data_IF_199503941798
#
_entry.id   IF_199503941798
#
_cell.length_a   1.000
_cell.length_b   1.000
_cell.length_c   1.000
_cell.angle_alpha   90.00
_cell.angle_beta   90.00
_cell.angle_gamma   90.00
#
_symmetry.space_group_name_H-M   'P 1'
#
loop_
_entity.id
_entity.type
_entity.pdbx_description
1 polymer ?
#
# COMPACT_ATOMS: atom_id res chain seq x y z
N UNK A 1 59.86 2.02 -49.51
CA UNK A 1 58.38 1.92 -49.48
C UNK A 1 57.95 1.94 -47.83
N UNK A 2 58.24 2.50 -46.50
CA UNK A 2 58.02 2.37 -45.14
C UNK A 2 58.12 3.24 -44.93
N UNK A 3 58.02 4.61 -44.62
CA UNK A 3 57.27 6.06 -44.63
C UNK A 3 56.15 6.40 -44.28
N UNK A 4 54.87 6.51 -44.91
CA UNK A 4 53.95 6.83 -45.05
C UNK A 4 52.75 6.52 -44.24
N UNK A 5 53.34 4.92 -43.18
CA UNK A 5 52.02 4.33 -42.73
C UNK A 5 52.05 4.79 -41.23
N UNK A 6 53.26 5.27 -40.74
CA UNK A 6 53.39 5.97 -39.02
C UNK A 6 52.55 7.62 -38.98
N UNK A 7 52.54 8.26 -40.37
CA UNK A 7 51.63 9.32 -39.97
C UNK A 7 50.02 9.67 -40.00
N UNK A 8 49.95 8.48 -40.30
CA UNK A 8 48.17 8.77 -39.94
C UNK A 8 47.60 7.76 -39.20
N UNK A 9 48.42 7.14 -38.35
CA UNK A 9 48.34 6.33 -36.81
C UNK A 9 48.23 7.57 -36.01
N UNK A 10 48.95 8.53 -36.01
CA UNK A 10 49.35 9.70 -34.81
C UNK A 10 48.61 10.67 -35.31
N UNK A 11 47.55 11.34 -36.51
CA UNK A 11 46.78 12.19 -36.44
C UNK A 11 45.70 11.45 -36.21
N UNK A 12 45.37 10.12 -35.96
CA UNK A 12 43.76 9.53 -35.97
C UNK A 12 43.65 9.71 -34.21
N UNK A 13 45.12 9.32 -33.20
CA UNK A 13 45.06 8.94 -31.37
C UNK A 13 44.98 11.02 -31.20
N UNK A 14 45.44 11.91 -31.98
CA UNK A 14 45.22 13.22 -31.35
C UNK A 14 43.66 13.85 -31.10
N UNK A 15 42.72 12.92 -32.41
CA UNK A 15 41.08 13.58 -32.04
C UNK A 15 40.63 12.85 -31.33
N UNK A 16 40.84 11.88 -31.14
CA UNK A 16 39.92 11.19 -29.53
C UNK A 16 40.17 11.26 -28.32
N UNK A 17 41.41 12.53 -28.39
CA UNK A 17 41.70 13.17 -26.60
C UNK A 17 41.15 14.71 -26.54
N UNK A 18 39.80 14.39 -27.22
CA UNK A 18 39.11 16.16 -26.66
C UNK A 18 38.70 15.63 -25.18
N UNK A 19 38.88 16.48 -23.90
CA UNK A 19 38.41 15.86 -22.80
C UNK A 19 36.60 16.09 -22.75
N UNK A 20 35.97 15.32 -22.83
CA UNK A 20 34.20 15.75 -22.81
C UNK A 20 33.92 16.54 -21.47
N UNK A 21 33.94 17.77 -21.57
CA UNK A 21 33.77 18.82 -21.05
C UNK A 21 32.10 17.96 -20.89
N UNK A 22 31.76 17.46 -19.27
CA UNK A 22 30.88 16.95 -19.18
C UNK A 22 30.27 18.70 -18.35
N UNK A 23 29.86 19.09 -19.18
CA UNK A 23 28.34 20.25 -18.31
C UNK A 23 28.27 19.44 -17.87
N UNK A 24 28.30 19.94 -16.44
CA UNK A 24 27.18 19.62 -15.15
C UNK A 24 25.95 20.53 -15.47
N UNK A 25 25.28 20.18 -16.59
CA UNK A 25 23.70 20.86 -16.12
C UNK A 25 23.65 20.28 -14.85
N UNK A 26 23.71 21.22 -13.62
CA UNK A 26 22.54 21.65 -12.58
C UNK A 26 21.34 21.39 -12.51
N UNK A 27 20.63 20.30 -13.18
CA UNK A 27 19.07 19.71 -13.47
C UNK A 27 18.87 20.99 -12.09
N UNK A 28 18.22 21.60 -11.75
CA UNK A 28 17.55 22.50 -11.13
C UNK A 28 16.31 21.47 -10.82
N UNK A 29 16.80 20.20 -9.46
CA UNK A 29 15.45 19.28 -10.00
C UNK A 29 14.17 20.29 -9.46
N UNK A 30 13.50 20.35 -10.21
CA UNK A 30 11.72 21.12 -9.60
C UNK A 30 11.22 20.20 -8.46
N UNK A 31 11.44 20.74 -7.48
CA UNK A 31 10.86 19.92 -6.12
C UNK A 31 9.47 19.63 -6.39
N UNK A 32 9.08 18.04 -6.82
CA UNK A 32 7.44 17.82 -6.53
C UNK A 32 7.12 17.81 -5.65
N UNK A 33 5.82 18.61 -5.60
CA UNK A 33 4.66 18.62 -4.08
C UNK A 33 3.87 16.91 -4.17
N UNK A 34 3.83 16.50 -3.02
CA UNK A 34 3.15 15.20 -3.01
C UNK A 34 1.67 15.60 -2.54
N UNK A 35 0.52 15.40 -2.18
CA UNK A 35 -0.38 15.40 -1.76
C UNK A 35 -0.82 14.07 -1.32
N UNK A 36 -0.78 13.07 -0.03
CA UNK A 36 -1.30 12.00 -0.10
C UNK A 36 -2.27 12.00 1.27
N UNK A 37 -3.42 11.76 0.51
CA UNK A 37 -4.44 11.26 1.09
C UNK A 37 -4.55 9.84 1.86
N UNK A 38 -4.52 9.85 3.29
CA UNK A 38 -4.86 8.34 4.20
C UNK A 38 -3.59 8.20 4.37
N UNK A 39 -2.77 9.04 5.04
CA UNK A 39 -1.38 9.61 4.61
C UNK A 39 -0.80 8.55 6.45
N UNK A 40 -1.77 8.25 7.97
CA UNK A 40 -1.17 7.91 8.19
C UNK A 40 -1.89 6.31 8.39
N UNK A 41 -2.44 5.97 6.91
CA UNK A 41 -3.24 4.56 6.77
C UNK A 41 -1.54 3.59 6.27
N UNK A 42 -1.82 2.29 6.28
CA UNK A 42 -0.71 1.40 6.25
C UNK A 42 0.05 1.32 4.84
N UNK A 43 -0.80 2.17 3.71
CA UNK A 43 0.22 2.06 2.25
C UNK A 43 0.00 3.79 2.68
N UNK A 44 -0.72 4.82 3.35
CA UNK A 44 -0.30 5.81 2.99
C UNK A 44 1.17 5.93 3.74
N UNK A 45 1.54 5.72 5.15
CA UNK A 45 2.80 5.58 5.83
C UNK A 45 3.89 5.23 5.01
N UNK A 46 3.64 4.08 4.15
CA UNK A 46 4.78 3.79 3.64
C UNK A 46 5.12 4.33 2.55
N UNK A 47 3.63 5.03 1.50
CA UNK A 47 3.97 6.17 0.84
C UNK A 47 4.73 7.24 1.17
N UNK A 48 4.53 7.68 2.65
CA UNK A 48 5.31 9.14 3.09
C UNK A 48 6.44 8.75 3.24
N UNK A 49 7.18 7.68 4.23
CA UNK A 49 8.33 7.29 4.41
C UNK A 49 9.29 7.36 2.65
N UNK A 50 8.53 6.57 1.87
CA UNK A 50 9.14 6.42 0.63
C UNK A 50 9.85 8.04 0.08
N UNK A 51 8.89 8.73 -0.09
CA UNK A 51 8.74 9.75 -0.73
C UNK A 51 9.22 10.79 0.01
N UNK A 52 10.26 10.46 1.18
CA UNK A 52 11.16 11.41 2.07
C UNK A 52 11.99 10.89 1.84
N UNK A 53 12.05 9.91 1.28
CA UNK A 53 13.60 8.88 1.52
C UNK A 53 14.12 9.21 0.06
N UNK A 54 13.36 9.66 -1.04
CA UNK A 54 14.21 10.05 -2.11
C UNK A 54 14.37 11.23 -2.24
N UNK A 55 13.93 12.31 -1.57
CA UNK A 55 14.56 13.37 -1.11
C UNK A 55 14.26 14.74 -2.36
N UNK A 56 13.50 14.68 -3.67
CA UNK A 56 12.89 15.42 -4.35
C UNK A 56 11.62 15.31 -4.52
N UNK A 57 11.09 15.22 -3.08
CA UNK A 57 9.46 15.63 -3.00
C UNK A 57 9.40 16.72 -1.38
N UNK A 58 8.58 17.71 -1.46
CA UNK A 58 7.82 17.94 -0.56
C UNK A 58 6.80 17.05 -0.11
N UNK A 59 6.43 16.41 0.89
CA UNK A 59 5.45 15.73 1.71
C UNK A 59 4.49 16.13 2.43
N UNK A 60 3.32 16.34 1.42
CA UNK A 60 2.01 17.06 2.69
C UNK A 60 1.38 16.09 3.11
N UNK A 61 0.76 15.14 4.09
CA UNK A 61 0.05 13.95 4.56
C UNK A 61 -1.31 14.93 5.01
N UNK A 62 -1.95 14.78 4.66
CA UNK A 62 -3.84 14.43 4.81
C UNK A 62 -3.92 13.31 5.44
N UNK A 63 -4.74 13.36 7.04
CA UNK A 63 -5.20 12.87 7.83
C UNK A 63 -6.32 13.86 8.98
N UNK A 64 -7.16 12.73 9.47
CA UNK A 64 -7.53 12.98 10.79
C UNK A 64 -7.48 13.32 11.51
N UNK A 65 -6.25 12.58 12.08
CA UNK A 65 -5.30 12.60 13.13
C UNK A 65 -4.05 13.00 12.63
N UNK A 66 -3.48 13.69 13.80
CA UNK A 66 -2.33 13.69 13.56
C UNK A 66 -0.93 12.53 14.17
N UNK A 67 0.09 12.80 13.41
CA UNK A 67 1.03 11.42 13.20
C UNK A 67 1.45 11.59 14.80
N UNK A 68 1.60 10.06 15.43
CA UNK A 68 1.88 10.22 16.45
C UNK A 68 3.87 9.46 16.99
N UNK A 69 4.28 9.93 15.30
CA UNK A 69 5.95 9.25 15.01
C UNK A 69 6.49 10.21 14.54
N UNK A 70 7.73 10.54 14.73
CA UNK A 70 8.37 11.06 14.34
C UNK A 70 8.98 11.41 12.95
N UNK A 71 8.57 12.33 11.96
CA UNK A 71 8.17 13.05 10.78
C UNK A 71 9.08 14.14 10.24
N UNK A 72 9.56 14.55 8.57
CA UNK A 72 9.88 15.35 8.72
C UNK A 72 8.84 16.05 7.36
N UNK A 73 7.72 15.06 7.25
CA UNK A 73 6.60 15.43 6.26
C UNK A 73 5.71 16.35 6.97
N UNK A 74 5.28 17.30 6.60
CA UNK A 74 4.01 18.62 6.57
C UNK A 74 2.83 17.17 7.09
N UNK A 75 2.16 17.50 8.06
CA UNK A 75 0.67 16.50 8.02
C UNK A 75 -0.48 17.91 8.54
N UNK A 76 -1.05 17.49 7.45
CA UNK A 76 -3.03 18.23 7.99
C UNK A 76 -3.43 17.56 8.50
N UNK A 77 -4.23 17.83 9.14
CA UNK A 77 -5.45 17.33 9.72
C UNK A 77 -6.90 17.83 9.47
N UNK A 78 -6.82 17.08 8.65
CA UNK A 78 -8.70 17.55 8.11
C UNK A 78 -9.84 16.31 7.34
N UNK A 79 -10.91 16.63 7.46
CA UNK A 79 -12.32 15.57 7.26
C UNK A 79 -12.08 15.71 5.57
N UNK A 80 -11.81 14.73 5.12
CA UNK A 80 -12.15 14.88 3.73
C UNK A 80 -13.44 14.59 3.51
N UNK A 81 -14.68 14.63 4.21
CA UNK A 81 -15.85 13.83 4.03
C UNK A 81 -16.90 15.94 3.93
N UNK A 82 -15.70 16.43 5.01
CA UNK A 82 -16.16 18.08 5.10
C UNK A 82 -15.48 18.83 3.68
N UNK A 83 -16.32 19.36 2.85
CA UNK A 83 -16.12 20.32 1.89
C UNK A 83 -15.65 21.21 2.09
N UNK A 84 -16.25 22.02 3.20
CA UNK A 84 -15.52 23.35 3.52
C UNK A 84 -14.05 23.47 4.47
N UNK A 85 -14.01 22.55 4.70
CA UNK A 85 -12.69 22.17 5.58
C UNK A 85 -11.68 21.79 4.59
N UNK A 86 -11.87 20.86 3.70
CA UNK A 86 -11.42 20.65 2.78
C UNK A 86 -10.64 21.47 1.84
N UNK A 87 -11.36 22.74 1.23
CA UNK A 87 -11.28 23.99 0.62
C UNK A 87 -10.62 25.15 1.62
N UNK A 88 -10.58 25.30 2.87
CA UNK A 88 -9.77 26.30 3.81
C UNK A 88 -8.47 25.42 4.19
N UNK A 89 -8.33 24.29 4.70
CA UNK A 89 -7.13 23.63 4.89
C UNK A 89 -6.06 23.60 3.31
N UNK A 90 -6.80 23.20 2.09
CA UNK A 90 -5.70 23.03 1.14
C UNK A 90 -5.91 24.05 -0.14
N UNK A 91 -6.76 24.88 -0.02
CA UNK A 91 -6.10 26.41 -0.89
C UNK A 91 -5.17 26.76 -0.73
N UNK A 92 -4.88 27.17 -0.06
CA UNK A 92 -3.37 27.91 0.18
C UNK A 92 -2.09 26.75 0.37
N UNK A 93 -2.34 25.29 -0.16
CA UNK A 93 -1.42 24.77 -0.21
C UNK A 93 -0.35 25.43 -1.76
N UNK A 94 -0.73 25.37 -2.49
CA UNK A 94 -0.09 25.95 -3.96
C UNK A 94 0.51 24.93 -4.40
N UNK A 95 0.85 24.85 -5.64
CA UNK A 95 2.43 23.86 -6.23
C UNK A 95 2.09 22.51 -5.90
N UNK A 96 0.84 21.90 -5.78
CA UNK A 96 0.80 20.25 -5.72
C UNK A 96 0.77 19.99 -6.79
N UNK A 97 1.45 19.00 -7.08
CA UNK A 97 2.46 18.16 -8.56
C UNK A 97 1.23 17.17 -8.49
N UNK A 98 1.24 16.38 -7.66
CA UNK A 98 0.68 15.09 -7.36
C UNK A 98 -0.32 14.94 -6.23
N UNK A 99 -1.33 14.07 -6.41
CA UNK A 99 -1.99 13.35 -5.42
C UNK A 99 -1.59 12.18 -5.15
N UNK A 100 -1.72 11.30 -4.38
CA UNK A 100 -1.60 10.18 -4.29
C UNK A 100 -2.99 9.34 -2.79
N UNK A 101 -3.62 8.81 -3.57
CA UNK A 101 -4.99 8.89 -3.41
C UNK A 101 -4.99 7.37 -2.45
N UNK A 102 -4.90 7.38 -1.00
CA UNK A 102 -5.47 5.72 -0.16
C UNK A 102 -6.08 6.50 1.24
N UNK A 103 -6.73 7.57 0.85
CA UNK A 103 -8.10 7.50 1.94
C UNK A 103 -9.35 6.61 1.31
N UNK A 104 -9.38 5.77 2.97
CA UNK A 104 -10.86 4.92 3.05
C UNK A 104 -11.81 5.16 4.27
N UNK A 105 -13.12 5.39 3.80
CA UNK A 105 -14.17 5.59 4.85
C UNK A 105 -14.72 4.25 4.82
N UNK A 106 -14.99 2.96 5.79
CA UNK A 106 -15.79 1.90 6.21
C UNK A 106 -17.12 2.38 6.22
N UNK A 107 -18.28 2.03 5.82
CA UNK A 107 -19.10 2.31 6.11
C UNK A 107 -20.07 0.49 6.71
N UNK A 108 -21.14 0.87 7.11
CA UNK A 108 -22.04 -0.39 7.34
C UNK A 108 -22.24 -1.65 6.23
N UNK A 109 -22.07 -1.10 5.00
CA UNK A 109 -22.58 -2.21 3.83
C UNK A 109 -21.82 -1.28 2.58
N UNK A 110 -21.53 -2.28 1.83
CA UNK A 110 -20.83 -1.68 0.17
C UNK A 110 -21.59 -0.50 -0.22
N UNK A 111 -22.94 -0.16 -0.25
CA UNK A 111 -23.71 0.87 -0.99
C UNK A 111 -23.86 1.71 -0.01
N UNK A 112 -23.26 1.97 1.39
CA UNK A 112 -23.38 2.92 2.19
C UNK A 112 -21.46 3.49 2.35
N UNK A 113 -20.75 2.49 1.58
CA UNK A 113 -19.43 2.91 1.40
C UNK A 113 -19.20 3.84 0.30
N UNK A 114 -20.42 3.84 -1.07
CA UNK A 114 -20.18 4.69 -2.13
C UNK A 114 -20.46 5.98 -2.28
N UNK A 115 -21.01 6.56 -1.28
CA UNK A 115 -21.19 8.45 -0.86
C UNK A 115 -20.15 8.69 -0.40
N UNK A 116 -19.45 8.18 0.65
CA UNK A 116 -18.52 8.93 1.47
C UNK A 116 -17.33 8.81 0.81
N UNK A 117 -17.05 7.44 0.62
CA UNK A 117 -15.29 7.81 -0.66
C UNK A 117 -15.28 8.56 -1.82
N UNK A 118 -16.66 8.63 -2.52
CA UNK A 118 -16.75 9.24 -3.83
C UNK A 118 -16.65 11.12 -3.23
N UNK A 119 -17.10 11.59 -2.24
CA UNK A 119 -17.35 12.76 -1.93
C UNK A 119 -15.69 13.20 -1.61
N UNK A 120 -15.35 12.38 -0.51
CA UNK A 120 -13.65 12.79 -0.46
C UNK A 120 -12.97 12.90 -1.43
N UNK A 121 -13.00 12.04 -2.28
CA UNK A 121 -12.06 12.57 -3.60
C UNK A 121 -12.35 13.34 -4.59
N UNK A 122 -14.00 13.90 -4.72
CA UNK A 122 -14.20 14.73 -5.40
C UNK A 122 -13.31 16.12 -4.09
N UNK A 123 -13.92 15.95 -3.53
CA UNK A 123 -13.81 17.88 -2.74
C UNK A 123 -11.94 17.51 -2.51
N UNK A 124 -10.97 16.42 -2.76
CA UNK A 124 -9.65 16.70 -2.74
C UNK A 124 -9.38 17.09 -4.69
N UNK A 125 -9.56 16.63 -4.93
CA UNK A 125 -9.53 16.83 -6.58
C UNK A 125 -9.78 18.10 -6.98
N UNK A 126 -11.08 18.20 -6.63
CA UNK A 126 -11.70 20.20 -7.14
C UNK A 126 -10.83 20.74 -6.54
N UNK A 127 -10.45 20.88 -5.19
CA UNK A 127 -9.85 22.12 -4.50
C UNK A 127 -8.16 22.37 -5.04
N UNK A 128 -7.66 20.79 -5.30
CA UNK A 128 -6.04 20.88 -6.01
C UNK A 128 -6.48 21.58 -7.53
N UNK A 129 -7.26 21.10 -8.25
CA UNK A 129 -7.30 21.76 -9.15
C UNK A 129 -7.45 23.48 -9.78
N UNK A 130 -8.01 23.50 -8.95
CA UNK A 130 -8.48 24.95 -8.44
C UNK A 130 -7.30 25.92 -7.86
N UNK A 131 -6.46 25.04 -7.01
CA UNK A 131 -5.67 26.16 -6.23
C UNK A 131 -4.02 25.60 -6.89
N UNK A 132 -4.00 24.58 -7.96
CA UNK A 132 -2.86 24.57 -8.52
C UNK A 132 -2.09 24.48 -9.76
N UNK A 133 -1.78 25.11 -10.13
CA UNK A 133 -1.56 25.47 -12.19
C UNK A 133 -0.67 24.33 -12.44
N UNK A 134 0.10 23.26 -11.46
CA UNK A 134 1.03 22.62 -11.20
C UNK A 134 0.40 21.18 -11.25
N UNK A 135 -0.33 20.90 -10.92
CA UNK A 135 -1.07 19.68 -10.80
C UNK A 135 -1.11 18.84 -12.37
N UNK A 136 0.01 17.40 -12.16
CA UNK A 136 -0.15 17.08 -13.33
C UNK A 136 -0.90 15.54 -13.38
N UNK A 137 -0.99 14.66 -11.94
CA UNK A 137 -1.16 13.62 -11.71
C UNK A 137 -1.96 13.02 -10.56
N UNK A 138 -2.71 12.48 -10.34
CA UNK A 138 -3.49 11.76 -9.72
C UNK A 138 -3.39 10.00 -9.52
N UNK A 139 -2.81 9.51 -8.36
CA UNK A 139 -2.59 7.69 -8.18
C UNK A 139 -3.54 7.69 -7.27
N UNK A 140 -4.95 6.67 -7.80
CA UNK A 140 -5.54 6.40 -6.77
C UNK A 140 -5.24 4.99 -6.20
N UNK A 141 -5.70 4.43 -5.06
CA UNK A 141 -5.55 3.30 -4.73
C UNK A 141 -6.66 2.66 -4.44
N UNK A 142 -6.71 1.48 -5.43
CA UNK A 142 -8.16 0.36 -5.05
C UNK A 142 -7.96 -0.83 -4.55
N UNK A 143 -8.09 -2.24 -4.94
CA UNK A 143 -7.63 -3.26 -4.93
C UNK A 143 -8.45 -4.39 -5.45
N UNK A 144 -8.17 -5.67 -4.52
CA UNK A 144 -8.82 -6.84 -5.35
C UNK A 144 -10.57 -7.05 -5.35
N UNK A 145 -11.10 -6.16 -4.50
CA UNK A 145 -12.62 -5.58 -4.78
C UNK A 145 -13.60 -5.32 -6.21
N UNK A 146 -12.07 -5.22 -6.41
CA UNK A 146 -12.77 -4.24 -8.20
C UNK A 146 -13.28 -5.40 -8.85
N UNK A 147 -12.64 -6.37 -8.63
CA UNK A 147 -12.48 -8.14 -9.56
C UNK A 147 -13.31 -8.83 -8.98
N UNK A 148 -14.32 -8.10 -7.40
CA UNK A 148 -15.22 -8.96 -7.04
C UNK A 148 -14.67 -10.09 -5.99
N UNK A 149 -13.95 -9.89 -5.82
CA UNK A 149 -12.82 -11.10 -4.74
C UNK A 149 -13.52 -10.39 -3.33
N UNK A 150 -13.84 -9.80 -2.87
CA UNK A 150 -14.75 -10.05 -1.98
C UNK A 150 -16.32 -10.56 -1.89
N UNK A 151 -16.74 -11.21 -2.91
CA UNK A 151 -17.97 -11.75 -3.04
C UNK A 151 -18.07 -13.26 -3.13
N UNK A 152 -16.82 -13.96 -3.61
CA UNK A 152 -16.96 -15.19 -3.61
C UNK A 152 -15.81 -15.24 -4.74
N UNK A 153 -15.69 -16.71 -5.24
CA UNK A 153 -14.91 -16.94 -6.49
C UNK A 153 -14.79 -16.39 -7.38
N UNK A 154 -14.07 -15.77 -8.45
CA UNK A 154 -14.06 -14.92 -9.19
C UNK A 154 -13.10 -15.60 -10.26
N UNK A 155 -12.79 -15.34 -11.28
CA UNK A 155 -11.86 -14.91 -12.55
C UNK A 155 -10.54 -14.77 -12.33
N UNK A 156 -9.29 -15.87 -11.95
CA UNK A 156 -8.22 -15.78 -11.52
C UNK A 156 -7.17 -16.32 -12.72
N UNK A 157 -5.65 -15.67 -13.12
CA UNK A 157 -5.80 -14.43 -12.65
C UNK A 157 -6.64 -13.50 -12.90
N UNK A 158 -6.76 -12.72 -11.64
CA UNK A 158 -7.65 -11.28 -12.52
C UNK A 158 -6.61 -9.93 -13.69
N UNK A 159 -7.01 -9.78 -14.07
CA UNK A 159 -6.42 -8.67 -15.06
C UNK A 159 -7.28 -7.23 -14.95
N UNK A 160 -6.36 -6.47 -15.58
CA UNK A 160 -6.84 -4.81 -15.65
C UNK A 160 -8.05 -5.18 -16.14
N UNK A 161 -7.78 -6.05 -17.74
CA UNK A 161 -8.99 -5.38 -19.03
C UNK A 161 -10.43 -6.08 -18.20
N UNK A 162 -10.35 -7.29 -17.14
CA UNK A 162 -11.32 -7.81 -16.73
C UNK A 162 -12.51 -6.94 -16.77
N UNK A 163 -14.02 -7.51 -16.68
CA UNK A 163 -15.45 -6.75 -16.65
C UNK A 163 -15.20 -6.35 -15.01
N UNK A 164 -15.65 -4.95 -14.96
CA UNK A 164 -16.18 -5.22 -13.64
C UNK A 164 -17.08 -5.62 -12.81
N UNK A 165 -17.63 -5.87 -11.79
CA UNK A 165 -18.65 -7.29 -11.14
C UNK A 165 -19.74 -6.81 -11.09
N UNK A 166 -20.51 -6.75 -10.25
CA UNK A 166 -22.03 -6.43 -9.67
C UNK A 166 -21.46 -5.48 -8.45
N UNK A 167 -22.27 -3.58 -9.17
CA UNK A 167 -22.36 -2.69 -8.23
C UNK A 167 -23.14 -3.22 -7.11
N UNK A 168 -22.71 -2.56 -5.74
CA UNK A 168 -22.31 -1.59 -5.76
C UNK A 168 -20.75 -1.63 -5.05
N UNK A 169 -19.73 -0.56 -5.86
CA UNK A 169 -18.58 -0.72 -5.48
C UNK A 169 -18.09 0.56 -5.76
N UNK A 170 -17.50 1.07 -4.79
CA UNK A 170 -17.25 3.09 -4.97
C UNK A 170 -15.47 2.98 -5.65
N UNK A 171 -14.97 1.85 -6.09
CA UNK A 171 -14.03 2.11 -6.79
C UNK A 171 -14.63 2.48 -8.41
N UNK A 172 -15.43 1.67 -8.74
CA UNK A 172 -16.07 2.24 -10.14
C UNK A 172 -16.31 3.33 -10.09
N UNK A 173 -16.92 4.15 -9.31
CA UNK A 173 -17.53 5.42 -8.98
C UNK A 173 -16.25 6.56 -8.35
N UNK A 174 -15.00 6.02 -8.48
CA UNK A 174 -14.02 7.03 -8.11
C UNK A 174 -13.21 6.84 -9.56
N UNK A 175 -12.97 5.62 -10.31
CA UNK A 175 -12.26 5.99 -11.34
C UNK A 175 -13.41 6.41 -12.62
N UNK A 176 -14.55 6.12 -12.83
CA UNK A 176 -15.79 7.02 -13.25
C UNK A 176 -15.27 8.60 -13.28
N UNK A 177 -15.14 8.77 -12.35
CA UNK A 177 -15.64 10.57 -11.59
C UNK A 177 -13.72 10.79 -12.40
N UNK A 178 -13.17 10.32 -12.27
CA UNK A 178 -11.66 10.25 -12.27
C UNK A 178 -11.36 10.19 -13.91
N UNK A 179 -11.82 9.45 -14.76
CA UNK A 179 -11.54 9.52 -16.34
C UNK A 179 -12.56 10.68 -16.53
N UNK A 180 -13.90 11.10 -16.49
CA UNK A 180 -14.54 12.29 -16.82
C UNK A 180 -13.69 13.34 -16.33
N UNK A 181 -13.55 13.62 -15.18
CA UNK A 181 -13.22 14.45 -15.24
C UNK A 181 -11.81 15.50 -15.57
N UNK A 182 -11.02 14.19 -16.05
CA UNK A 182 -9.64 14.36 -16.83
C UNK A 182 -9.55 14.77 -17.76
N UNK A 183 -10.75 14.65 -18.76
CA UNK A 183 -10.87 14.83 -19.95
C UNK A 183 -10.56 15.92 -20.32
N UNK A 184 -9.55 16.67 -21.42
CA UNK A 184 -8.78 17.96 -21.49
C UNK A 184 -8.25 18.87 -20.71
N UNK A 185 -8.05 18.15 -19.63
CA UNK A 185 -7.47 18.58 -18.09
C UNK A 185 -5.80 18.57 -18.37
N UNK A 186 -4.74 19.34 -17.92
CA UNK A 186 -3.90 19.14 -17.98
C UNK A 186 -2.98 18.30 -16.93
N UNK A 187 -3.83 17.69 -16.04
CA UNK A 187 -3.48 16.37 -15.45
C UNK A 187 -4.10 14.95 -16.00
N UNK A 188 -3.51 13.81 -15.57
CA UNK A 188 -4.10 12.75 -15.46
C UNK A 188 -4.66 11.74 -14.49
N UNK A 189 -5.04 10.40 -14.75
CA UNK A 189 -4.80 9.97 -13.57
C UNK A 189 -4.36 8.42 -13.71
N UNK A 190 -4.36 7.47 -12.57
CA UNK A 190 -3.89 6.27 -12.51
C UNK A 190 -4.58 5.51 -11.56
N UNK A 191 -4.77 4.11 -11.93
CA UNK A 191 -5.10 3.33 -10.49
C UNK A 191 -4.38 2.09 -10.43
N UNK A 192 -4.04 1.98 -8.89
CA UNK A 192 -3.33 0.34 -8.73
C UNK A 192 -4.15 -0.43 -7.62
N UNK A 193 -4.65 -1.73 -8.27
CA UNK A 193 -4.92 -2.64 -7.14
C UNK A 193 -4.41 -3.50 -6.76
N UNK A 194 -3.93 -3.32 -5.98
CA UNK A 194 -2.85 -4.60 -4.68
C UNK A 194 -4.08 -5.38 -4.38
N UNK A 195 -3.63 -6.50 -3.61
CA UNK A 195 -4.38 -7.54 -2.53
C UNK A 195 -3.69 -7.58 -1.33
N UNK A 196 -4.20 -7.84 -0.38
CA UNK A 196 -3.97 -8.36 0.86
C UNK A 196 -2.59 -7.47 1.39
N UNK A 197 -3.00 -6.06 1.74
CA UNK A 197 -1.68 -5.23 1.98
C UNK A 197 -1.15 -5.24 3.46
N UNK A 198 -0.10 -5.61 3.50
CA UNK A 198 0.53 -6.01 4.87
C UNK A 198 1.98 -4.79 4.85
N UNK A 199 1.87 -4.23 5.77
CA UNK A 199 3.13 -3.01 6.23
C UNK A 199 3.48 -2.23 7.39
N UNK A 200 4.21 -1.61 7.90
CA UNK A 200 4.03 -1.49 9.20
C UNK A 200 3.80 -0.04 9.85
N UNK A 201 2.33 -0.26 10.23
CA UNK A 201 1.34 0.54 10.39
C UNK A 201 0.61 -0.03 11.87
N UNK A 202 0.40 0.38 12.48
CA UNK A 202 -0.36 0.20 13.73
C UNK A 202 -2.16 0.82 13.84
N UNK A 203 -2.88 0.36 14.41
CA UNK A 203 -3.79 1.25 14.50
C UNK A 203 -4.65 1.10 12.97
N UNK A 204 -4.97 0.16 12.35
CA UNK A 204 -5.59 0.39 11.05
C UNK A 204 -5.96 -0.74 10.57
N UNK A 205 -7.37 -0.77 9.98
CA UNK A 205 -8.58 -1.68 10.33
C UNK A 205 -8.22 -2.83 9.29
N UNK A 206 -7.50 -2.76 8.12
CA UNK A 206 -6.77 -3.55 7.08
C UNK A 206 -5.66 -4.07 6.76
N UNK A 207 -4.69 -4.36 8.32
CA UNK A 207 -3.22 -4.90 7.99
C UNK A 207 -2.97 -6.66 8.51
N UNK A 208 -2.88 -6.95 7.81
CA UNK A 208 -2.98 -8.37 8.08
C UNK A 208 -1.79 -9.11 9.00
N UNK A 209 -1.20 -8.74 8.83
CA UNK A 209 0.87 -8.09 9.51
C UNK A 209 0.52 -8.38 11.03
N UNK A 210 -0.40 -7.45 11.48
CA UNK A 210 -1.13 -6.97 12.96
C UNK A 210 -1.85 -7.80 13.25
N UNK A 211 -2.78 -8.50 12.62
CA UNK A 211 -3.61 -9.64 12.89
C UNK A 211 -2.82 -10.69 13.12
N UNK A 212 -1.79 -11.44 12.55
CA UNK A 212 -1.21 -12.34 13.02
C UNK A 212 -0.14 -12.10 14.02
N UNK A 213 0.38 -11.30 13.85
CA UNK A 213 1.24 -11.09 14.73
C UNK A 213 0.71 -11.01 16.49
N UNK A 214 -0.70 -10.40 16.70
CA UNK A 214 -0.88 -10.47 17.77
C UNK A 214 -1.74 -11.41 18.43
N UNK A 215 -2.47 -12.37 16.98
CA UNK A 215 -2.54 -13.77 17.34
C UNK A 215 -1.70 -15.25 18.18
N UNK A 216 -0.60 -14.19 17.23
CA UNK A 216 0.30 -15.22 17.60
C UNK A 216 0.97 -15.09 19.03
N UNK A 217 1.18 -13.57 19.22
CA UNK A 217 1.21 -13.18 20.89
C UNK A 217 0.48 -13.63 21.94
N UNK A 218 -0.65 -13.65 22.01
CA UNK A 218 -2.12 -14.09 22.17
C UNK A 218 -2.41 -15.53 22.90
N UNK A 219 -1.73 -16.44 21.53
CA UNK A 219 -1.70 -17.91 22.02
C UNK A 219 -0.38 -18.50 22.49
N UNK A 220 0.62 -17.53 22.74
CA UNK A 220 1.90 -17.84 22.90
C UNK A 220 1.77 -18.07 24.38
N UNK A 221 0.83 -16.80 25.04
CA UNK A 221 0.87 -16.30 26.60
C UNK A 221 -0.26 -17.46 27.13
N UNK A 222 -1.09 -17.59 26.33
CA UNK A 222 -1.77 -19.20 26.53
C UNK A 222 -1.48 -20.33 26.61
N UNK A 223 0.10 -20.37 26.19
CA UNK A 223 0.22 -21.94 26.25
C UNK A 223 -0.31 -22.49 24.95
N UNK A 224 -0.89 -21.92 24.20
CA UNK A 224 -1.63 -22.86 22.74
C UNK A 224 -0.77 -22.56 21.63
N UNK A 225 -0.68 -23.87 20.66
CA UNK A 225 -0.38 -24.34 19.46
C UNK A 225 -0.49 -22.87 18.76
N UNK A 226 0.25 -22.56 17.72
CA UNK A 226 -0.22 -21.81 16.68
C UNK A 226 -1.18 -22.59 15.26
N UNK A 227 -2.34 -22.11 15.76
CA UNK A 227 -3.08 -23.13 14.71
C UNK A 227 -3.61 -21.73 13.68
N UNK A 228 -3.60 -22.36 12.30
CA UNK A 228 -4.62 -21.85 11.29
C UNK A 228 -6.23 -21.39 11.63
N UNK A 229 -6.53 -20.38 11.79
CA UNK A 229 -7.97 -20.01 12.75
C UNK A 229 -9.09 -20.12 11.38
N UNK A 230 -8.70 -20.58 10.04
CA UNK A 230 -9.81 -20.14 9.15
C UNK A 230 -9.83 -22.21 8.92
N UNK A 231 -11.46 -22.00 8.03
CA UNK A 231 -11.25 -23.41 7.12
C UNK A 231 -9.94 -23.74 6.83
N UNK A 232 -9.94 -25.51 6.58
CA UNK A 232 -8.64 -26.41 5.69
C UNK A 232 -8.78 -26.13 4.33
N UNK A 233 -10.05 -25.75 3.73
CA UNK A 233 -10.16 -25.03 2.33
C UNK A 233 -9.35 -23.60 2.32
N UNK A 234 -10.06 -22.97 3.25
CA UNK A 234 -8.78 -21.23 3.18
C UNK A 234 -7.74 -22.04 2.74
N UNK A 235 -7.31 -22.71 4.94
CA UNK A 235 -5.49 -22.62 4.54
C UNK A 235 -4.97 -23.59 3.19
N UNK A 236 -5.59 -24.21 2.23
CA UNK A 236 -4.98 -24.61 0.78
C UNK A 236 -5.59 -23.78 0.07
N UNK A 237 -6.08 -22.43 -0.43
CA UNK A 237 -6.10 -22.21 -1.35
C UNK A 237 -5.28 -20.73 -1.45
N UNK A 238 -4.78 -20.66 -2.62
CA UNK A 238 -4.01 -20.07 -3.22
C UNK A 238 -4.03 -18.45 -2.79
N UNK A 239 -3.10 -17.84 -2.14
CA UNK A 239 -3.45 -16.23 -1.77
C UNK A 239 -2.29 -15.72 -2.38
N UNK A 240 -2.01 -14.10 -2.50
CA UNK A 240 -1.75 -13.30 -3.04
C UNK A 240 -1.37 -11.99 -2.01
N UNK A 241 -0.74 -11.62 -1.57
CA UNK A 241 -0.17 -10.41 -0.58
C UNK A 241 0.49 -9.06 -1.38
N UNK A 242 0.48 -7.82 -0.78
CA UNK A 242 1.12 -6.34 -1.30
C UNK A 242 1.54 -5.99 -0.05
N UNK A 243 3.16 -5.92 0.07
CA UNK A 243 4.38 -5.39 0.81
C UNK A 243 3.40 -3.75 0.38
N UNK A 244 3.21 -3.22 1.73
CA UNK A 244 3.06 -1.34 1.54
C UNK A 244 4.21 -0.47 0.53
N UNK A 245 5.22 -1.30 1.21
CA UNK A 245 6.67 -0.73 0.54
C UNK A 245 7.08 -0.68 -0.47
N UNK A 246 6.26 -2.11 -1.24
CA UNK A 246 6.75 -2.28 -2.68
C UNK A 246 5.47 -1.60 -3.47
N UNK A 247 4.23 -1.31 -2.27
CA UNK A 247 3.07 -0.56 -3.08
C UNK A 247 3.73 0.92 -3.27
N UNK A 248 4.00 1.69 -2.25
CA UNK A 248 4.61 2.77 -2.35
C UNK A 248 5.78 3.33 -3.53
N UNK A 249 6.71 2.42 -3.82
CA UNK A 249 7.67 2.43 -5.14
C UNK A 249 6.52 2.15 -6.24
N UNK A 250 5.62 1.63 -6.53
CA UNK A 250 4.71 1.39 -7.90
C UNK A 250 3.97 2.33 -7.64
N UNK A 251 3.21 3.48 -6.74
CA UNK A 251 2.53 4.78 -6.71
C UNK A 251 3.21 5.59 -7.60
N UNK A 252 4.86 5.78 -6.92
CA UNK A 252 5.89 7.10 -7.39
C UNK A 252 5.91 6.55 -8.58
N UNK A 253 6.57 4.71 -9.24
CA UNK A 253 6.49 5.10 -10.16
C UNK A 253 5.20 4.94 -11.18
N UNK A 254 4.16 5.13 -11.15
CA UNK A 254 3.11 5.25 -11.84
C UNK A 254 2.71 6.68 -11.95
N UNK A 255 2.87 7.60 -10.83
CA UNK A 255 2.89 9.18 -10.54
C UNK A 255 3.89 9.74 -11.86
N UNK A 256 4.71 9.27 -11.61
CA UNK A 256 6.22 9.90 -12.92
C UNK A 256 6.20 9.06 -14.17
N UNK A 257 5.43 7.94 -14.55
CA UNK A 257 5.72 7.66 -16.26
C UNK A 257 3.76 8.10 -16.66
N UNK A 258 4.44 9.10 -17.73
CA UNK A 258 3.17 8.78 -18.40
C UNK A 258 2.72 8.19 -19.10
N UNK A 259 3.66 7.29 -19.51
CA UNK A 259 2.97 5.90 -19.99
C UNK A 259 1.80 5.48 -19.66
N UNK A 260 1.55 5.58 -18.01
CA UNK A 260 0.77 5.43 -17.27
C UNK A 260 -0.53 5.87 -16.87
N UNK A 261 -0.35 6.78 -17.68
CA UNK A 261 -1.54 7.99 -17.85
C UNK A 261 -3.25 6.94 -18.19
N UNK A 262 -4.25 7.13 -17.86
CA UNK A 262 -5.00 6.42 -17.55
C UNK A 262 -5.42 4.97 -17.90
N UNK A 263 -4.55 4.33 -17.13
CA UNK A 263 -3.87 3.41 -16.94
C UNK A 263 -4.33 2.65 -15.16
N UNK A 264 -4.70 0.98 -14.97
CA UNK A 264 -4.97 0.74 -13.81
C UNK A 264 -3.84 -0.58 -13.77
N UNK A 265 -3.06 -0.71 -13.04
CA UNK A 265 -2.19 -1.87 -12.75
C UNK A 265 -2.91 -2.83 -11.03
N UNK A 266 -2.29 -4.03 -11.48
CA UNK A 266 -2.54 -4.99 -10.24
C UNK A 266 -1.07 -5.10 -9.98
N UNK A 267 -0.98 -4.92 -8.63
CA UNK A 267 0.42 -4.66 -7.87
C UNK A 267 0.36 -5.43 -6.58
N UNK A 268 0.96 -6.68 -6.66
CA UNK A 268 1.56 -8.02 -5.52
C UNK A 268 2.84 -7.90 -5.67
N UNK A 269 3.23 -8.73 -4.64
CA UNK A 269 4.70 -9.14 -4.43
C UNK A 269 5.01 -10.09 -5.30
N UNK A 270 4.29 -10.79 -6.14
CA UNK A 270 4.71 -11.35 -7.44
C UNK A 270 5.15 -12.54 -7.36
N UNK A 271 4.80 -13.41 -6.25
CA UNK A 271 4.55 -14.43 -5.56
C UNK A 271 3.24 -15.13 -5.40
N UNK A 272 3.01 -16.44 -5.46
CA UNK A 272 1.60 -16.76 -4.64
C UNK A 272 2.12 -17.82 -3.74
N UNK A 273 1.16 -18.14 -2.78
CA UNK A 273 1.18 -18.69 -1.65
C UNK A 273 -0.09 -19.60 -1.29
N UNK A 274 0.00 -20.34 -0.19
CA UNK A 274 -0.82 -20.93 0.55
C UNK A 274 -0.84 -20.98 2.14
N UNK A 275 -1.74 -20.44 2.92
CA UNK A 275 -0.82 -20.63 4.45
C UNK A 275 -0.78 -22.13 4.56
N UNK A 276 -0.86 -22.99 4.24
CA UNK A 276 -0.19 -24.71 4.67
C UNK A 276 1.13 -24.47 4.67
N UNK A 277 1.98 -23.69 3.53
CA UNK A 277 3.33 -23.82 3.51
C UNK A 277 3.59 -22.49 4.42
N UNK A 278 3.44 -21.26 4.59
CA UNK A 278 3.50 -20.65 5.42
C UNK A 278 3.22 -20.33 6.86
N UNK A 279 2.24 -20.48 7.46
CA UNK A 279 1.46 -20.98 8.47
C UNK A 279 2.41 -21.94 9.83
N UNK A 280 3.38 -22.99 8.98
CA UNK A 280 4.05 -23.57 10.15
C UNK A 280 5.79 -22.79 10.45
N UNK A 281 6.05 -21.86 9.48
CA UNK A 281 7.53 -21.04 9.41
C UNK A 281 6.66 -20.08 10.22
N UNK A 282 5.76 -19.53 10.44
CA UNK A 282 5.20 -18.54 11.40
C UNK A 282 5.41 -19.24 12.70
N UNK A 283 4.93 -20.84 12.74
CA UNK A 283 4.70 -21.08 14.42
C UNK A 283 6.56 -20.84 14.73
N UNK A 284 7.12 -21.10 13.98
CA UNK A 284 9.05 -21.76 13.87
C UNK A 284 8.86 -20.05 14.51
N UNK A 285 9.14 -18.92 13.39
CA UNK A 285 9.31 -17.33 13.68
C UNK A 285 9.35 -17.29 15.22
N UNK A 286 7.94 -17.42 15.58
CA UNK A 286 7.48 -17.26 16.95
C UNK A 286 7.91 -17.98 17.94
N UNK A 287 8.30 -19.54 17.82
CA UNK A 287 9.12 -20.17 19.04
C UNK A 287 7.62 -20.60 19.49
N UNK A 288 6.99 -21.33 18.59
CA UNK A 288 5.76 -21.89 19.29
C UNK A 288 5.53 -23.55 18.26
N UNK A 289 4.44 -24.78 18.65
CA UNK A 289 4.11 -25.66 18.24
C UNK A 289 3.14 -25.12 17.08
N UNK A 290 3.35 -25.87 16.30
CA UNK A 290 2.47 -25.98 15.11
C UNK A 290 1.19 -26.88 15.42
N UNK A 291 -0.20 -26.44 15.14
CA UNK A 291 -1.36 -27.60 15.15
C UNK A 291 -2.09 -27.60 13.78
N UNK A 292 -3.04 -28.62 13.32
CA UNK A 292 -3.47 -28.42 12.03
C UNK A 292 -4.55 -27.51 12.39
N UNK A 293 -5.03 -26.96 11.39
CA UNK A 293 -6.29 -25.98 10.91
C UNK A 293 -7.28 -25.65 11.77
N UNK A 294 -7.84 -25.09 12.53
CA UNK A 294 -9.36 -25.18 13.40
C UNK A 294 -10.06 -23.77 13.01
N UNK A 295 -11.00 -23.83 12.28
CA UNK A 295 -12.31 -22.78 12.34
C UNK A 295 -12.25 -22.17 13.50
N UNK A 296 -12.21 -21.02 13.70
CA UNK A 296 -12.43 -20.07 14.82
C UNK A 296 -12.80 -18.39 13.95
N UNK A 297 -13.71 -18.64 14.52
CA UNK A 297 -14.18 -16.71 14.74
C UNK A 297 -14.20 -15.89 15.57
N UNK A 298 -12.69 -15.49 14.80
CA UNK A 298 -12.05 -14.58 15.55
C UNK A 298 -12.46 -13.50 16.51
N UNK A 299 -13.68 -12.83 15.31
CA UNK A 299 -14.39 -11.51 16.08
C UNK A 299 -15.28 -12.03 17.62
N UNK A 300 -15.73 -13.09 17.36
CA UNK A 300 -16.07 -13.93 18.75
C UNK A 300 -14.77 -14.66 19.94
N UNK A 301 -13.68 -15.05 19.36
CA UNK A 301 -12.98 -15.73 20.44
C UNK A 301 -12.29 -14.56 20.98
N UNK A 302 -11.57 -13.25 19.98
CA UNK A 302 -10.63 -12.16 20.39
C UNK A 302 -12.18 -11.33 21.11
N UNK A 303 -13.05 -11.34 21.64
CA UNK A 303 -14.04 -10.52 22.16
C UNK A 303 -13.82 -10.35 23.41
N UNK A 304 -13.16 -11.30 24.04
CA UNK A 304 -12.91 -10.61 25.72
C UNK A 304 -11.44 -11.15 26.14
N UNK A 305 -10.24 -10.91 25.14
CA UNK A 305 -9.13 -11.48 25.45
C UNK A 305 -8.43 -10.02 25.53
N UNK A 306 -9.16 -8.86 25.79
CA UNK A 306 -8.16 -7.74 26.37
C UNK A 306 -7.59 -7.39 27.43
N UNK A 307 -8.18 -7.97 28.76
CA UNK A 307 -7.29 -7.90 30.04
C UNK A 307 -6.18 -9.05 29.43
N UNK A 308 -6.20 -9.53 28.55
CA UNK A 308 -4.80 -10.67 28.22
C UNK A 308 -3.74 -9.86 27.63
N UNK A 309 -4.60 -9.09 26.64
CA UNK A 309 -3.67 -8.45 26.17
C UNK A 309 -2.88 -7.40 26.78
N UNK A 310 -3.54 -6.52 27.76
CA UNK A 310 -3.24 -4.85 28.87
C UNK A 310 -2.51 -6.11 29.76
N UNK A 311 -2.48 -7.61 29.47
CA UNK A 311 -1.27 -8.08 31.09
C UNK A 311 -0.17 -7.95 29.77
N UNK A 312 -0.03 -8.91 28.47
CA UNK A 312 1.13 -8.86 27.72
C UNK A 312 1.66 -7.77 27.63
N UNK A 313 1.26 -6.17 27.14
CA UNK A 313 1.81 -4.87 27.39
C UNK A 313 2.39 -4.78 28.92
N UNK A 314 2.25 -5.08 29.91
CA UNK A 314 2.40 -4.87 31.24
C UNK A 314 4.24 -5.76 31.18
N UNK A 315 3.71 -7.01 31.21
CA UNK A 315 4.70 -8.29 31.34
C UNK A 315 5.78 -7.91 30.22
N UNK A 316 5.84 -7.57 28.74
CA UNK A 316 6.73 -7.31 28.32
C UNK A 316 7.08 -5.93 27.96
N UNK A 317 6.53 -4.88 28.63
CA UNK A 317 6.65 -3.37 28.45
C UNK A 317 6.16 -2.98 27.03
N UNK A 318 5.48 -3.57 26.59
CA UNK A 318 5.38 -3.11 25.24
C UNK A 318 4.39 -1.57 24.81
N UNK A 319 4.39 -0.85 24.04
CA UNK A 319 3.77 -0.32 23.49
C UNK A 319 1.98 -0.22 23.86
N UNK A 320 1.37 1.01 24.52
CA UNK A 320 0.05 0.49 24.71
C UNK A 320 -0.77 1.15 23.98
N UNK A 321 -0.68 -0.10 22.87
CA UNK A 321 -2.07 0.26 21.94
C UNK A 321 -3.43 -0.47 22.22
N UNK A 322 -4.58 0.29 22.09
CA UNK A 322 -5.59 -0.56 22.36
C UNK A 322 -5.74 -1.99 21.84
N UNK A 323 -6.55 -2.73 22.54
CA UNK A 323 -6.68 -4.13 21.82
C UNK A 323 -7.54 -3.82 20.35
N UNK A 324 -8.04 -2.86 20.39
CA UNK A 324 -9.02 -2.45 19.02
C UNK A 324 -8.05 -2.03 18.10
N UNK A 325 -7.31 -1.21 18.39
CA UNK A 325 -5.91 -0.67 17.44
C UNK A 325 -5.01 -1.43 16.71
N UNK A 326 -4.83 -2.67 17.94
CA UNK A 326 -3.53 -3.70 17.52
C UNK A 326 -4.15 -4.59 16.58
N UNK A 327 -5.42 -4.83 16.49
CA UNK A 327 -5.91 -5.77 15.57
C UNK A 327 -7.15 -5.80 14.98
N UNK A 328 -7.37 -5.63 13.78
CA UNK A 328 -8.83 -5.90 13.30
C UNK A 328 -9.10 -7.12 12.90
N UNK A 329 -9.79 -7.94 13.74
CA UNK A 329 -10.23 -9.14 14.02
C UNK A 329 -11.07 -9.36 13.09
N UNK A 330 -13.01 -8.38 12.63
CA UNK A 330 -13.27 -8.94 11.26
C UNK A 330 -12.76 -9.08 10.01
N UNK A 331 -11.55 -8.42 9.88
CA UNK A 331 -10.84 -7.96 8.53
C UNK A 331 -9.88 -9.19 8.86
N UNK A 332 -8.87 -10.15 9.50
CA UNK A 332 -8.51 -11.18 9.69
C UNK A 332 -9.63 -12.19 8.94
N UNK A 333 -10.80 -12.38 10.23
CA UNK A 333 -11.49 -13.45 10.17
C UNK A 333 -12.13 -13.33 8.39
N UNK A 334 -12.41 -12.44 8.18
CA UNK A 334 -12.63 -12.47 6.62
C UNK A 334 -11.54 -13.13 5.69
N UNK A 335 -10.49 -12.47 5.89
CA UNK A 335 -8.72 -13.28 5.39
C UNK A 335 -8.75 -14.39 5.06
N UNK A 336 -9.22 -15.52 6.70
CA UNK A 336 -9.01 -16.67 7.03
C UNK A 336 -9.61 -17.13 6.33
N UNK A 337 -10.89 -16.69 5.97
CA UNK A 337 -12.45 -17.69 5.59
C UNK A 337 -12.15 -17.61 4.07
N UNK A 338 -11.03 -16.97 3.49
CA UNK A 338 -11.41 -16.74 1.78
C UNK A 338 -11.17 -18.23 1.26
N UNK A 339 -11.82 -19.46 1.09
CA UNK A 339 -12.21 -20.56 0.56
C UNK A 339 -12.19 -20.75 -1.19
N UNK A 340 -11.62 -19.60 -1.50
CA UNK A 340 -11.25 -19.67 -3.19
C UNK A 340 -9.63 -18.75 -3.16
N UNK A 341 -9.14 -19.38 -4.66
CA UNK A 341 -8.18 -18.59 -5.02
C UNK A 341 -7.70 -17.22 -5.25
N UNK A 342 -7.33 -16.33 -4.68
CA UNK A 342 -6.81 -15.30 -4.65
C UNK A 342 -5.85 -14.64 -5.82
N UNK A 343 -5.51 -14.83 -7.04
CA UNK A 343 -4.75 -14.27 -7.90
C UNK A 343 -4.98 -13.02 -8.79
N UNK A 344 -4.02 -12.43 -8.96
CA UNK A 344 -3.62 -11.20 -9.67
C UNK A 344 -2.41 -11.18 -10.87
N UNK A 345 -3.05 -11.04 -11.93
CA UNK A 345 -1.60 -11.09 -13.41
C UNK A 345 -0.96 -9.92 -13.31
N UNK A 346 0.07 -9.89 -12.77
CA UNK A 346 0.81 -8.19 -12.80
C UNK A 346 2.15 -7.99 -14.16
N UNK A 347 1.66 -8.56 -15.34
CA UNK A 347 2.42 -8.87 -16.56
C UNK A 347 2.44 -7.14 -16.90
N UNK A 348 1.22 -6.79 -16.78
CA UNK A 348 1.12 -5.22 -17.16
C UNK A 348 1.83 -4.29 -16.50
N UNK A 349 2.23 -3.85 -15.44
CA UNK A 349 2.97 -3.44 -14.93
C UNK A 349 4.42 -3.74 -14.95
N UNK A 350 5.00 -4.97 -15.27
CA UNK A 350 6.15 -5.38 -16.01
C UNK A 350 6.50 -5.08 -17.41
N UNK A 351 5.41 -5.40 -18.38
CA UNK A 351 5.24 -4.44 -19.54
C UNK A 351 5.44 -2.61 -19.55
N UNK A 352 4.81 -1.92 -18.65
CA UNK A 352 5.28 -0.84 -18.67
C UNK A 352 6.65 -0.35 -17.97
N UNK A 353 7.15 -1.33 -17.05
CA UNK A 353 8.66 -1.32 -16.41
C UNK A 353 8.59 -1.23 -15.25
N UNK A 354 7.74 -1.82 -14.29
CA UNK A 354 7.93 -2.03 -13.11
C UNK A 354 7.96 -3.31 -13.01
N UNK A 355 9.54 -3.53 -12.78
CA UNK A 355 10.13 -4.74 -12.52
C UNK A 355 10.18 -5.36 -10.89
N UNK A 356 9.56 -4.58 -10.14
CA UNK A 356 10.43 -4.73 -7.98
C UNK A 356 9.08 -6.16 -8.18
N UNK A 357 9.31 -6.72 -6.98
CA UNK A 357 9.07 -7.66 -6.58
C UNK A 357 9.52 -7.84 -4.71
N UNK A 358 8.69 -8.70 -4.28
CA UNK A 358 9.29 -9.00 -2.67
C UNK A 358 8.60 -10.53 -2.25
N UNK A 359 9.82 -11.44 -1.64
CA UNK A 359 9.28 -12.75 -1.17
C UNK A 359 8.21 -12.53 -0.02
N UNK A 360 6.76 -12.77 -0.10
CA UNK A 360 5.60 -12.61 0.75
C UNK A 360 6.25 -12.97 2.01
N UNK A 361 6.94 -14.72 2.49
CA UNK A 361 7.44 -15.09 3.97
C UNK A 361 8.40 -13.97 4.29
N UNK A 362 9.29 -13.24 3.54
CA UNK A 362 10.69 -12.79 3.49
C UNK A 362 9.70 -11.39 4.35
N UNK A 363 8.89 -10.81 4.00
CA UNK A 363 8.04 -9.64 4.20
C UNK A 363 7.23 -9.90 5.82
N UNK A 364 6.88 -10.85 5.62
CA UNK A 364 6.27 -11.53 7.08
C UNK A 364 6.61 -11.37 8.21
N UNK A 365 8.29 -12.26 7.80
CA UNK A 365 9.46 -11.81 8.98
C UNK A 365 10.06 -11.12 9.18
N UNK A 366 9.99 -9.99 7.75
CA UNK A 366 11.04 -8.63 7.82
C UNK A 366 9.84 -7.71 9.06
N UNK A 367 8.25 -8.02 8.44
CA UNK A 367 7.29 -6.96 9.66
C UNK A 367 7.50 -7.00 11.08
N UNK A 368 7.15 -8.93 11.32
CA UNK A 368 7.21 -8.82 12.58
C UNK A 368 8.51 -8.54 13.63
N UNK A 369 9.84 -8.96 12.95
CA UNK A 369 10.71 -8.31 13.54
C UNK A 369 10.97 -6.67 13.60
N UNK A 370 10.13 -6.03 12.86
CA UNK A 370 10.17 -4.95 12.87
C UNK A 370 8.93 -4.20 14.20
N UNK A 371 7.72 -4.83 14.62
CA UNK A 371 7.22 -4.98 15.33
C UNK A 371 7.59 -5.67 16.50
N UNK A 372 8.80 -6.73 16.92
CA UNK A 372 9.08 -6.40 18.01
C UNK A 372 10.60 -5.82 18.48
N UNK A 373 11.00 -5.18 17.16
CA UNK A 373 11.74 -3.89 17.51
C UNK A 373 11.55 -2.76 18.35
N UNK A 374 10.13 -2.35 17.50
CA UNK A 374 9.44 -1.35 17.91
C UNK A 374 8.26 -1.73 19.86
N UNK A 375 8.65 -3.16 20.06
CA UNK A 375 8.08 -3.67 21.57
C UNK A 375 6.49 -3.33 21.44
N UNK A 376 5.97 -3.56 19.86
CA UNK A 376 4.07 -3.77 20.17
C UNK A 376 3.91 -5.23 20.06
N UNK A 377 4.55 -5.90 19.62
CA UNK A 377 4.48 -7.31 20.02
C UNK A 377 6.18 -7.91 21.22
N UNK A 378 5.77 -8.80 21.49
CA UNK A 378 7.24 -9.50 22.61
C UNK A 378 7.81 -10.57 21.63
N UNK A 379 9.34 -11.02 21.76
CA UNK A 379 10.64 -11.04 20.99
C UNK A 379 9.91 -12.71 21.18
#
# INVERSE_FOLDING_TARGET
>A
MASSVTGMLSALYAKLSAPLLRRNRIEISIMKKALVAGALGVTGRALVNHLLALGDWEVIGLSRRSPEFQTTARYISVDLLNRSEVKMRLSGIGDVTHIFYAALQSAADFFAEVAPNLAMLVHTVETVERSSTKFRKIVLLEGAKFYGAHLGPYKTPAREADRRHMPPNFYYNQEDYLQERSKGKAWSWSALRPSSICGFAVGNPMNMATVIAVYAALCKEMGLPLRFPGSTTAYRSVMEMTDAELLAKAVVWTGENDRCDGQAFNITNGDFNRWENIWPKLAEFFKMDYATPQHLPLTQFMSDKEPLWKALIKKHRLLDYSFQDAAAWPFGEAIFNLEYDIMSDTNKSREFGFYEWVDTEEMLFRLFRQFQKIRFIPE
#
